data_IF_451621711881
#
_entry.id   IF_451621711881
#
_cell.length_a   1.000
_cell.length_b   1.000
_cell.length_c   1.000
_cell.angle_alpha   90.00
_cell.angle_beta   90.00
_cell.angle_gamma   90.00
#
_symmetry.space_group_name_H-M   'P 1'
#
loop_
_entity.id
_entity.type
_entity.pdbx_description
1 polymer ?
#
# COMPACT_ATOMS: atom_id res chain seq x y z
N UNK A 1 30.03 1.69 2.07
CA UNK A 1 30.00 1.61 3.77
C UNK A 1 29.80 2.72 4.89
N UNK A 2 30.75 3.37 3.99
CA UNK A 2 30.96 4.70 4.91
C UNK A 2 29.68 5.45 5.72
N UNK A 3 28.99 5.61 4.77
CA UNK A 3 27.32 6.07 5.12
C UNK A 3 26.61 5.24 6.63
N UNK A 4 26.99 3.99 6.22
CA UNK A 4 26.22 3.04 7.08
C UNK A 4 26.70 2.92 8.36
N UNK A 5 28.09 2.99 8.84
CA UNK A 5 29.20 3.11 9.73
C UNK A 5 29.14 4.23 10.29
N UNK A 6 28.74 5.29 9.35
CA UNK A 6 28.58 6.76 10.37
C UNK A 6 26.96 6.95 11.04
N UNK A 7 26.35 5.78 10.54
CA UNK A 7 24.99 5.89 11.61
C UNK A 7 24.13 6.83 10.88
N UNK A 8 24.29 7.13 9.76
CA UNK A 8 23.35 7.95 8.79
C UNK A 8 22.45 7.11 8.26
N UNK A 9 21.87 6.07 8.55
CA UNK A 9 20.75 5.33 8.14
C UNK A 9 20.32 4.63 6.75
N UNK A 10 21.56 5.30 5.92
CA UNK A 10 21.53 5.32 4.35
C UNK A 10 23.02 4.73 4.01
N UNK A 11 22.99 3.79 2.54
CA UNK A 11 22.10 3.51 1.49
C UNK A 11 21.01 2.67 2.29
N UNK A 12 19.66 2.18 1.50
CA UNK A 12 18.67 1.82 2.41
C UNK A 12 19.39 -0.20 1.20
N UNK A 13 19.69 -0.78 2.00
CA UNK A 13 20.02 -2.39 1.09
C UNK A 13 18.94 -3.20 0.87
N UNK A 14 18.20 -3.52 -0.50
CA UNK A 14 17.33 -4.14 -0.93
C UNK A 14 18.59 -5.21 -1.97
N UNK A 15 17.12 -6.57 -1.52
CA UNK A 15 17.23 -7.20 -3.00
C UNK A 15 16.92 -7.39 -3.82
N UNK A 16 17.70 -6.86 -4.91
CA UNK A 16 17.42 -6.28 -6.29
C UNK A 16 16.97 -7.50 -6.84
N UNK A 17 16.99 -8.26 -6.93
CA UNK A 17 16.40 -9.82 -8.00
C UNK A 17 14.85 -9.94 -7.25
N UNK A 18 14.51 -9.85 -5.89
CA UNK A 18 13.33 -10.04 -5.46
C UNK A 18 12.59 -8.79 -6.03
N UNK A 19 13.26 -7.74 -6.15
CA UNK A 19 12.19 -6.63 -6.32
C UNK A 19 11.85 -6.34 -7.99
N UNK A 20 12.85 -7.07 -8.44
CA UNK A 20 12.73 -7.06 -10.25
C UNK A 20 11.53 -7.96 -10.48
N UNK A 21 11.54 -9.25 -9.68
CA UNK A 21 10.74 -10.49 -9.73
C UNK A 21 9.02 -9.95 -9.05
N UNK A 22 9.22 -8.87 -8.28
CA UNK A 22 8.30 -8.66 -7.43
C UNK A 22 7.59 -7.51 -8.79
N UNK A 23 8.52 -6.56 -9.22
CA UNK A 23 7.55 -5.91 -10.89
C UNK A 23 6.90 -6.49 -11.92
N UNK A 24 7.55 -7.58 -12.23
CA UNK A 24 7.17 -7.99 -13.05
C UNK A 24 5.81 -9.23 -12.91
N UNK A 25 5.72 -9.97 -11.35
CA UNK A 25 4.62 -10.53 -10.81
C UNK A 25 3.49 -9.83 -10.84
N UNK A 26 3.78 -8.84 -10.02
CA UNK A 26 2.28 -7.68 -9.55
C UNK A 26 2.02 -6.58 -10.42
N UNK A 27 2.89 -6.39 -11.33
CA UNK A 27 2.68 -5.39 -12.61
C UNK A 27 2.90 -5.56 -13.90
N UNK A 28 3.39 -7.15 -13.81
CA UNK A 28 3.30 -7.31 -15.46
C UNK A 28 3.86 -6.39 -16.23
N UNK A 29 5.27 -5.97 -15.51
CA UNK A 29 6.29 -5.01 -15.87
C UNK A 29 7.61 -5.93 -16.57
N UNK A 30 8.08 -5.49 -18.44
CA UNK A 30 8.59 -6.39 -18.67
C UNK A 30 10.17 -6.27 -18.45
N UNK A 31 10.32 -7.90 -18.10
CA UNK A 31 12.14 -7.85 -17.48
C UNK A 31 13.08 -6.69 -17.44
N UNK A 32 13.38 -6.14 -19.02
CA UNK A 32 13.72 -5.28 -19.21
C UNK A 32 13.71 -3.76 -18.00
N UNK A 33 12.48 -3.45 -18.00
CA UNK A 33 12.02 -2.68 -17.90
C UNK A 33 12.02 -2.21 -16.30
N UNK A 34 11.83 -4.09 -15.44
CA UNK A 34 12.07 -3.89 -14.66
C UNK A 34 13.42 -4.00 -13.88
N UNK A 35 14.45 -4.11 -14.21
CA UNK A 35 15.20 -3.55 -14.33
C UNK A 35 15.79 -2.32 -13.84
N UNK A 36 15.01 -1.91 -14.20
CA UNK A 36 15.32 -0.27 -13.85
C UNK A 36 15.06 0.56 -12.72
N UNK A 37 14.29 -0.36 -11.85
CA UNK A 37 13.52 -0.21 -10.87
C UNK A 37 14.36 0.70 -9.83
N UNK A 38 13.66 1.78 -9.21
CA UNK A 38 13.81 2.74 -8.07
C UNK A 38 12.84 2.64 -7.20
N UNK A 39 13.22 2.82 -5.97
CA UNK A 39 12.03 3.21 -4.75
C UNK A 39 11.17 4.40 -4.80
N UNK A 40 10.14 4.19 -5.40
CA UNK A 40 8.90 5.04 -5.15
C UNK A 40 8.68 5.69 -3.96
N UNK A 41 9.00 5.30 -3.22
CA UNK A 41 8.97 6.15 -1.65
C UNK A 41 10.03 5.29 -0.67
N UNK A 42 9.66 4.87 -0.01
CA UNK A 42 10.30 3.67 1.19
C UNK A 42 10.57 2.43 0.67
N UNK A 43 9.71 1.95 0.58
CA UNK A 43 10.12 0.14 -0.23
C UNK A 43 9.87 0.31 -1.30
N UNK A 44 8.56 0.43 -2.10
CA UNK A 44 7.88 0.17 -3.08
C UNK A 44 9.02 -0.24 -4.41
N UNK A 45 8.98 -1.09 -5.11
CA UNK A 45 10.15 -0.83 -6.39
C UNK A 45 9.04 -0.18 -7.41
N UNK A 46 9.67 0.62 -8.27
CA UNK A 46 8.91 1.55 -9.63
C UNK A 46 9.85 1.45 -10.46
N UNK A 47 10.02 0.84 -11.80
CA UNK A 47 10.38 0.94 -13.04
C UNK A 47 10.51 2.22 -13.36
N UNK A 48 11.67 2.94 -13.79
CA UNK A 48 11.92 4.34 -13.96
C UNK A 48 12.29 4.13 -15.74
N UNK A 49 11.30 4.68 -16.25
CA UNK A 49 11.36 4.64 -18.18
C UNK A 49 11.13 5.46 -18.62
N UNK A 50 11.71 6.10 -19.75
CA UNK A 50 11.62 7.27 -20.55
C UNK A 50 9.64 7.06 -21.40
N UNK A 51 9.48 6.16 -22.13
CA UNK A 51 7.96 5.87 -21.96
C UNK A 51 7.47 6.26 -20.86
N UNK A 52 7.06 5.92 -19.71
CA UNK A 52 6.69 6.58 -18.55
C UNK A 52 6.82 5.58 -17.44
N UNK A 53 6.70 6.51 -16.32
CA UNK A 53 6.62 5.70 -14.94
C UNK A 53 4.79 5.92 -14.09
N UNK A 54 4.87 5.15 -13.16
CA UNK A 54 3.81 5.49 -12.55
C UNK A 54 3.79 6.77 -11.66
N UNK A 55 2.20 7.66 -12.29
CA UNK A 55 2.76 9.25 -11.91
C UNK A 55 2.26 8.90 -10.51
N UNK A 56 1.78 8.45 -9.84
CA UNK A 56 0.94 9.02 -8.49
C UNK A 56 1.37 6.74 -7.39
N UNK A 57 1.80 8.03 -6.24
CA UNK A 57 1.50 7.31 -5.09
C UNK A 57 0.20 6.19 -4.82
N UNK A 58 0.28 4.96 -5.12
CA UNK A 58 -0.97 4.52 -4.99
C UNK A 58 -1.23 4.07 -3.32
N UNK A 59 -0.13 4.12 -2.74
CA UNK A 59 -0.29 4.16 -1.35
C UNK A 59 -0.98 5.33 -0.59
N UNK A 60 -1.82 5.97 -1.31
CA UNK A 60 -2.46 7.22 -0.60
C UNK A 60 -3.12 6.87 0.72
N UNK A 61 -3.03 5.24 1.01
CA UNK A 61 -3.97 4.88 2.41
C UNK A 61 -3.14 4.09 3.35
N UNK A 62 -2.51 4.42 4.95
CA UNK A 62 -2.02 3.26 5.47
C UNK A 62 -3.14 2.83 6.36
N UNK A 63 -3.06 1.36 6.40
CA UNK A 63 -3.85 1.15 6.95
C UNK A 63 -3.39 0.86 8.48
N UNK A 64 -3.68 0.28 9.88
CA UNK A 64 -3.45 0.61 10.72
C UNK A 64 -3.62 -1.14 11.93
N UNK A 65 -2.46 -2.14 11.47
CA UNK A 65 -2.80 -3.54 11.75
C UNK A 65 -3.09 -3.51 13.46
N UNK A 66 -2.93 -2.97 14.12
CA UNK A 66 -2.97 -3.68 15.54
C UNK A 66 -4.38 -2.41 15.94
N UNK A 67 -4.83 -1.36 15.01
CA UNK A 67 -6.12 -0.47 15.53
C UNK A 67 -7.03 -1.80 15.10
N UNK A 68 -7.07 -3.26 13.80
CA UNK A 68 -7.57 -3.59 13.82
C UNK A 68 -7.93 -5.02 14.71
N UNK A 69 -6.75 -5.25 15.32
CA UNK A 69 -6.98 -6.59 16.36
C UNK A 69 -7.85 -5.51 17.80
N UNK A 70 -7.54 -4.25 17.98
CA UNK A 70 -8.31 -3.33 19.40
C UNK A 70 -9.67 -3.42 18.33
N UNK A 71 -10.33 -3.22 17.78
CA UNK A 71 -11.46 -3.21 16.92
C UNK A 71 -12.02 -4.39 16.82
N UNK A 72 -11.25 -6.14 16.70
CA UNK A 72 -12.06 -7.03 17.02
C UNK A 72 -12.03 -7.16 18.44
N UNK A 73 -11.38 -6.86 19.31
CA UNK A 73 -11.61 -6.87 21.06
C UNK A 73 -12.74 -5.58 21.17
N UNK A 74 -13.29 -4.78 20.74
CA UNK A 74 -14.17 -4.01 20.90
C UNK A 74 -15.26 -3.98 19.66
N UNK A 75 -15.63 -4.69 19.29
CA UNK A 75 -16.90 -5.42 18.39
C UNK A 75 -16.70 -4.21 17.12
N UNK A 76 -15.54 -3.97 16.86
CA UNK A 76 -15.43 -2.38 15.99
C UNK A 76 -15.90 -1.42 16.20
N UNK A 77 -15.95 -1.05 17.46
CA UNK A 77 -16.28 0.14 18.43
C UNK A 77 -14.30 0.72 18.82
N UNK A 78 -14.63 2.06 18.16
CA UNK A 78 -13.34 2.74 18.37
C UNK A 78 -13.32 3.20 19.64
N UNK A 79 -13.07 3.29 21.13
CA UNK A 79 -13.02 3.76 21.96
C UNK A 79 -12.65 5.16 22.27
N UNK A 80 -11.30 5.35 21.12
CA UNK A 80 -10.68 6.91 21.20
C UNK A 80 -11.25 8.05 20.65
N UNK A 81 -12.13 7.64 19.62
CA UNK A 81 -13.04 8.35 18.97
C UNK A 81 -14.83 8.37 19.52
N UNK A 82 -14.70 7.33 20.26
CA UNK A 82 -16.36 7.31 20.73
C UNK A 82 -17.51 6.78 19.47
N UNK A 83 -16.78 5.77 18.62
CA UNK A 83 -17.38 6.06 17.11
C UNK A 83 -17.46 4.32 16.28
N UNK A 84 -18.16 3.90 16.06
CA UNK A 84 -18.22 2.90 15.65
C UNK A 84 -17.60 3.17 14.34
N UNK A 85 -16.15 2.51 13.70
CA UNK A 85 -15.52 2.89 12.54
C UNK A 85 -15.80 1.21 12.04
N UNK A 86 -15.47 0.11 12.81
CA UNK A 86 -15.61 -1.26 12.49
C UNK A 86 -16.85 -2.49 12.36
N UNK A 87 -16.63 -3.41 11.24
CA UNK A 87 -17.89 -4.13 11.45
C UNK A 87 -18.16 -4.47 12.87
N UNK A 88 -19.11 -4.66 13.42
CA UNK A 88 -19.85 -5.50 14.64
C UNK A 88 -19.25 -6.92 14.81
N UNK A 89 -18.39 -6.96 14.68
CA UNK A 89 -17.58 -9.17 14.71
C UNK A 89 -18.00 -9.45 16.19
N UNK A 90 -19.00 -9.20 16.73
CA UNK A 90 -19.59 -9.80 18.62
C UNK A 90 -18.74 -9.95 19.63
N UNK A 91 -19.04 -9.74 20.88
CA UNK A 91 -18.63 -9.49 21.37
C UNK A 91 -16.87 -11.02 21.97
N UNK A 92 -16.26 -10.31 22.43
CA UNK A 92 -14.74 -11.18 22.11
C UNK A 92 -14.89 -11.98 23.25
N UNK A 93 -15.26 -11.71 24.40
CA UNK A 93 -15.46 -12.81 25.54
C UNK A 93 -15.83 -13.93 25.10
N UNK A 94 -16.88 -13.95 24.11
CA UNK A 94 -17.22 -15.31 23.96
C UNK A 94 -17.22 -15.76 22.87
N UNK A 95 -15.92 -15.77 21.98
CA UNK A 95 -14.99 -15.86 21.08
C UNK A 95 -13.96 -16.65 21.33
N UNK A 96 -13.60 -18.04 20.51
CA UNK A 96 -12.76 -18.86 20.51
C UNK A 96 -11.49 -18.32 20.17
N UNK A 97 -10.43 -18.74 20.36
CA UNK A 97 -9.05 -17.66 19.35
C UNK A 97 -9.48 -17.69 18.10
N UNK A 98 -10.17 -18.93 17.76
CA UNK A 98 -10.24 -18.82 15.72
C UNK A 98 -11.27 -18.07 15.40
N UNK A 99 -12.46 -17.81 16.60
CA UNK A 99 -13.11 -16.80 15.51
C UNK A 99 -12.80 -15.08 15.67
N UNK A 100 -12.09 -15.34 17.06
CA UNK A 100 -11.23 -14.08 17.33
C UNK A 100 -10.03 -13.52 16.48
N UNK A 101 -9.85 -14.57 15.74
CA UNK A 101 -8.33 -14.27 14.81
C UNK A 101 -9.40 -13.65 13.63
N UNK A 102 -10.41 -14.88 12.90
CA UNK A 102 -11.39 -14.05 12.29
C UNK A 102 -12.10 -12.64 12.15
N UNK A 103 -12.22 -12.44 13.35
CA UNK A 103 -13.05 -11.21 13.69
C UNK A 103 -11.99 -9.90 13.52
N UNK A 104 -10.49 -10.31 13.69
CA UNK A 104 -9.55 -9.58 13.49
C UNK A 104 -9.05 -9.48 11.87
N UNK A 105 -9.31 -10.19 11.21
CA UNK A 105 -9.51 -10.62 9.74
C UNK A 105 -10.74 -9.98 9.51
N UNK A 106 -11.72 -9.92 9.55
CA UNK A 106 -12.87 -9.01 9.36
C UNK A 106 -12.71 -7.62 9.85
N UNK A 107 -11.77 -6.78 10.59
CA UNK A 107 -11.55 -5.65 10.52
C UNK A 107 -10.56 -4.89 9.50
N UNK A 108 -9.67 -6.02 9.18
CA UNK A 108 -8.30 -5.84 8.46
C UNK A 108 -9.13 -5.92 6.85
N UNK A 109 -10.08 -6.55 6.23
CA UNK A 109 -10.83 -6.55 5.00
C UNK A 109 -11.82 -5.62 4.98
N UNK A 110 -12.19 -4.78 5.96
CA UNK A 110 -12.90 -3.28 6.16
C UNK A 110 -12.59 -2.17 5.45
N UNK A 111 -10.98 -2.11 6.48
CA UNK A 111 -10.18 -0.91 6.40
C UNK A 111 -9.59 -0.93 5.32
N UNK A 112 -9.07 -2.25 4.93
CA UNK A 112 -8.29 -2.14 3.46
C UNK A 112 -9.04 -1.48 2.41
N UNK A 113 -10.19 -2.25 2.50
CA UNK A 113 -11.59 -2.13 0.98
C UNK A 113 -11.36 -0.40 1.59
N UNK A 114 -11.43 0.03 2.15
CA UNK A 114 -12.34 2.10 2.60
C UNK A 114 -11.17 2.06 2.14
N UNK A 115 -9.45 2.08 2.29
CA UNK A 115 -8.32 2.54 1.84
C UNK A 115 -7.96 2.40 0.68
N UNK A 116 -8.24 1.16 -0.58
CA UNK A 116 -7.96 1.67 -1.50
C UNK A 116 -9.66 2.23 -2.03
N UNK A 117 -10.77 1.95 -1.93
CA UNK A 117 -12.09 2.96 -2.43
C UNK A 117 -11.28 4.42 -2.85
N UNK A 118 -10.95 4.80 -1.33
CA UNK A 118 -10.97 6.42 -1.44
C UNK A 118 -9.65 7.03 -2.32
N UNK A 119 -8.83 5.96 -2.76
CA UNK A 119 -7.44 6.21 -3.70
C UNK A 119 -8.35 5.94 -4.98
N UNK A 120 -8.63 4.91 -4.85
CA UNK A 120 -9.59 4.49 -6.60
C UNK A 120 -10.45 5.86 -7.07
N UNK A 121 -11.13 6.22 -6.23
CA UNK A 121 -11.57 7.81 -6.50
C UNK A 121 -11.10 8.46 -6.04
N UNK A 122 -10.05 9.05 -5.45
CA UNK A 122 -8.75 9.93 -5.74
C UNK A 122 -8.26 10.30 -7.50
N UNK A 123 -8.20 8.88 -7.72
CA UNK A 123 -7.19 8.68 -9.08
C UNK A 123 -8.46 8.73 -10.27
N UNK A 124 -9.55 9.12 -10.36
CA UNK A 124 -10.54 9.49 -10.99
C UNK A 124 -10.19 10.99 -11.10
N UNK A 125 -10.48 11.46 -10.38
CA UNK A 125 -10.30 13.29 -10.21
C UNK A 125 -9.17 13.43 -10.81
N UNK A 126 -7.64 12.57 -10.22
CA UNK A 126 -6.51 13.27 -11.04
C UNK A 126 -6.65 13.01 -12.61
N UNK A 127 -7.16 12.07 -12.83
CA UNK A 127 -7.28 11.73 -14.30
C UNK A 127 -8.24 12.82 -15.32
N UNK A 128 -9.05 13.50 -14.35
CA UNK A 128 -9.55 14.52 -14.70
C UNK A 128 -8.80 16.15 -14.64
N UNK A 129 -8.14 16.46 -13.78
CA UNK A 129 -7.20 17.58 -13.82
C UNK A 129 -6.07 16.93 -14.52
N UNK A 130 -5.13 16.19 -14.29
CA UNK A 130 -4.44 16.10 -15.33
C UNK A 130 -3.14 16.75 -14.90
N UNK A 131 -1.62 16.39 -15.35
CA UNK A 131 -0.41 16.99 -14.74
C UNK A 131 0.51 17.42 -15.73
N UNK A 132 0.08 18.59 -16.73
CA UNK A 132 0.97 18.79 -18.16
C UNK A 132 2.06 18.52 -17.95
N UNK A 133 2.78 19.33 -17.02
CA UNK A 133 3.98 19.58 -16.90
C UNK A 133 4.97 17.78 -16.55
N UNK A 134 4.46 17.22 -16.22
CA UNK A 134 4.55 15.78 -15.66
C UNK A 134 4.18 14.74 -17.14
N UNK A 135 3.18 14.93 -17.72
CA UNK A 135 2.78 14.25 -18.76
C UNK A 135 3.61 14.56 -19.86
N UNK A 136 4.07 16.31 -20.25
CA UNK A 136 5.04 16.25 -21.28
C UNK A 136 6.54 15.87 -20.58
N UNK A 137 7.27 15.02 -20.10
CA UNK A 137 8.01 14.07 -19.38
C UNK A 137 8.18 12.78 -19.97
N UNK A 138 7.13 12.55 -20.50
CA UNK A 138 6.86 10.79 -20.65
C UNK A 138 6.24 11.17 -22.12
N UNK A 139 7.13 10.10 -22.91
CA UNK A 139 6.90 9.78 -24.49
C UNK A 139 5.64 9.27 -24.56
N UNK A 140 4.88 8.22 -24.05
CA UNK A 140 3.80 7.94 -24.64
C UNK A 140 2.73 9.17 -24.03
N UNK A 141 3.01 9.95 -23.31
CA UNK A 141 1.94 10.90 -23.26
C UNK A 141 2.05 11.77 -24.62
N UNK A 142 3.28 12.10 -24.71
CA UNK A 142 3.60 13.42 -25.87
C UNK A 142 2.88 12.97 -27.40
N UNK A 143 3.04 11.33 -26.77
CA UNK A 143 3.00 10.38 -28.18
C UNK A 143 0.96 10.61 -28.73
N UNK A 144 0.64 10.63 -27.42
CA UNK A 144 -1.14 9.75 -27.89
C UNK A 144 -1.60 10.96 -27.27
N UNK A 145 -0.79 11.79 -27.17
CA UNK A 145 -1.90 13.39 -26.23
C UNK A 145 -2.55 12.93 -24.98
N UNK A 146 -2.25 12.16 -24.63
CA UNK A 146 -3.11 12.15 -23.33
C UNK A 146 -2.57 12.54 -21.29
N UNK A 147 -2.81 12.27 -20.62
CA UNK A 147 -2.19 12.87 -19.15
C UNK A 147 -2.17 11.67 -18.68
N UNK A 148 -0.82 11.66 -17.95
CA UNK A 148 0.18 10.99 -17.56
C UNK A 148 -0.91 9.69 -16.04
N UNK A 149 -2.10 10.38 -15.66
CA UNK A 149 -2.79 9.78 -15.13
C UNK A 149 -4.12 8.53 -15.58
N UNK A 150 -4.02 9.00 -16.88
CA UNK A 150 -5.08 7.90 -17.92
C UNK A 150 -3.99 6.89 -18.15
N UNK A 151 -2.81 6.32 -17.84
CA UNK A 151 -1.70 5.67 -17.89
C UNK A 151 -2.44 4.01 -17.10
N UNK A 152 -2.46 3.18 -17.84
CA UNK A 152 -3.40 1.98 -16.85
C UNK A 152 -2.32 0.94 -17.01
N UNK A 153 -1.30 0.67 -17.83
CA UNK A 153 -0.48 -0.35 -18.00
C UNK A 153 0.79 -0.12 -16.98
N UNK A 154 0.90 -1.68 -17.04
CA UNK A 154 2.06 -1.47 -15.29
C UNK A 154 1.71 -1.37 -14.45
N UNK A 155 0.53 -1.52 -13.83
CA UNK A 155 0.11 -0.83 -12.40
C UNK A 155 1.35 -1.70 -11.16
N UNK A 156 1.52 -0.37 -10.26
CA UNK A 156 1.99 -1.20 -9.11
C UNK A 156 1.12 -0.64 -8.04
N UNK A 157 0.01 -1.23 -7.67
CA UNK A 157 -0.88 -0.97 -6.73
C UNK A 157 0.01 -1.29 -5.43
N UNK A 158 -0.20 -0.67 -4.68
CA UNK A 158 0.63 -1.72 -3.20
C UNK A 158 -0.62 -0.71 -2.00
N UNK A 159 -0.61 -1.38 -1.02
CA UNK A 159 -1.00 -0.58 0.25
C UNK A 159 -0.27 -0.94 1.27
N UNK A 160 -0.14 -0.15 2.39
CA UNK A 160 0.57 0.08 3.48
C UNK A 160 -0.47 -0.52 5.31
N UNK A 161 0.60 -1.41 5.89
CA UNK A 161 -0.16 -1.70 6.92
C UNK A 161 1.04 -1.02 7.82
N UNK A 162 0.88 -0.29 8.78
CA UNK A 162 1.66 0.20 9.97
C UNK A 162 1.19 -0.93 10.94
N UNK A 163 2.13 -0.82 11.72
CA UNK A 163 1.72 -1.65 13.78
C UNK A 163 1.19 -3.14 13.12
N UNK A 164 1.38 -3.52 12.28
CA UNK A 164 0.56 -4.95 11.97
C UNK A 164 1.40 -5.98 12.72
N UNK A 165 2.69 -5.93 13.38
CA UNK A 165 2.98 -6.54 14.14
C UNK A 165 2.80 -6.27 15.33
N UNK A 166 2.55 -5.69 15.82
CA UNK A 166 2.08 -5.05 17.46
C UNK A 166 0.48 -5.81 17.68
N UNK A 167 -0.19 -6.13 15.85
CA UNK A 167 -1.58 -6.69 16.15
C UNK A 167 -1.35 -7.99 16.10
N UNK A 168 -0.51 -8.83 15.21
CA UNK A 168 -0.03 -10.21 15.65
C UNK A 168 0.62 -11.01 16.94
N UNK A 169 1.65 -9.70 17.52
CA UNK A 169 1.90 -10.32 18.71
C UNK A 169 1.16 -10.27 19.54
N UNK A 170 0.06 -9.34 19.68
CA UNK A 170 -1.18 -9.10 20.62
C UNK A 170 -1.94 -10.88 20.54
N UNK A 171 -2.25 -11.08 19.47
CA UNK A 171 -2.90 -12.15 19.22
C UNK A 171 -2.03 -13.30 18.89
N UNK A 172 -0.81 -13.51 19.17
CA UNK A 172 -0.16 -14.25 19.60
C UNK A 172 0.11 -14.89 21.19
N UNK A 173 0.16 -13.40 22.37
CA UNK A 173 -0.48 -13.38 23.42
C UNK A 173 -1.42 -13.75 24.05
N UNK A 174 -2.80 -13.91 23.08
CA UNK A 174 -3.73 -14.40 23.82
C UNK A 174 -3.86 -15.73 23.37
N UNK A 175 -3.67 -16.54 22.56
CA UNK A 175 -3.38 -17.76 21.93
C UNK A 175 -2.40 -18.67 23.67
#
# INVERSE_FOLDING_TARGET
FECIRHGLGYPNIRNDQVLIKANMFWSNTPEEEARTWTAQACIVPCPETKHGCMPARYSSSATLGSKCMELALWNGFNPVFNMQIGPKTGDPAKMTFDELSDAVVEQYKVIHWEAVKMRNIARTIEEIHGRPHLSATYEECVEKGINAFERREYGNNWLTSFIWMDGMDSLVAIK
#
